data_IF_446693726334
#
_entry.id   IF_446693726334
#
_cell.length_a   1.000
_cell.length_b   1.000
_cell.length_c   1.000
_cell.angle_alpha   90.00
_cell.angle_beta   90.00
_cell.angle_gamma   90.00
#
_symmetry.space_group_name_H-M   'P 1'
#
loop_
_entity.id
_entity.type
_entity.pdbx_description
1 polymer ?
#
# COMPACT_ATOMS: atom_id res chain seq x y z
N UNK A 1 -15.33 0.83 -3.65
CA UNK A 1 -15.23 0.13 -4.60
C UNK A 1 -16.03 -0.98 -4.08
N UNK A 2 -17.12 -1.54 -4.91
CA UNK A 2 -17.59 -2.60 -4.78
C UNK A 2 -17.18 -3.85 -5.72
N UNK A 3 -17.26 -5.08 -5.01
CA UNK A 3 -16.57 -6.30 -5.21
C UNK A 3 -16.36 -6.75 -6.68
N UNK A 4 -15.46 -6.92 -7.25
CA UNK A 4 -15.13 -7.64 -8.46
C UNK A 4 -14.72 -6.30 -8.96
N UNK A 5 -14.97 -5.12 -8.46
CA UNK A 5 -14.27 -3.87 -9.29
C UNK A 5 -12.18 -4.40 -9.88
N UNK A 6 -12.30 -3.56 -11.02
CA UNK A 6 -11.04 -3.74 -11.55
C UNK A 6 -10.37 -2.34 -11.32
N UNK A 7 -9.36 -2.13 -10.94
CA UNK A 7 -8.60 -1.06 -10.92
C UNK A 7 -7.13 -0.86 -11.30
N UNK A 8 -6.54 0.25 -11.91
CA UNK A 8 -5.11 -0.05 -12.30
C UNK A 8 -4.81 0.56 -11.22
N UNK A 9 -3.58 0.20 -10.35
CA UNK A 9 -2.74 0.64 -9.57
C UNK A 9 -1.06 0.86 -9.71
N UNK A 10 -0.27 1.57 -9.13
CA UNK A 10 1.08 1.68 -9.30
C UNK A 10 1.55 1.76 -7.55
N UNK A 11 2.25 0.60 -7.64
CA UNK A 11 3.62 -0.12 -6.36
C UNK A 11 4.23 0.72 -5.96
N UNK A 12 4.31 1.23 -4.68
CA UNK A 12 4.92 2.32 -4.11
C UNK A 12 6.04 1.56 -2.81
N UNK A 13 5.90 0.02 -2.83
CA UNK A 13 6.75 -0.21 -1.95
C UNK A 13 6.13 -1.89 -1.85
N UNK A 14 6.90 -2.68 -0.39
CA UNK A 14 6.21 -4.10 -0.38
C UNK A 14 6.68 -4.17 1.02
N UNK A 15 5.61 -5.18 2.17
CA UNK A 15 5.74 -5.09 3.81
C UNK A 15 6.22 -6.49 3.56
N UNK A 16 7.35 -7.15 4.05
CA UNK A 16 7.47 -8.30 4.30
C UNK A 16 7.09 -8.74 5.37
N UNK A 17 6.23 -9.62 5.38
CA UNK A 17 5.50 -10.48 6.24
C UNK A 17 6.20 -11.95 6.89
N UNK A 18 6.23 -12.52 7.95
CA UNK A 18 6.28 -13.67 7.97
C UNK A 18 4.91 -14.38 8.90
N UNK A 19 3.91 -14.77 8.31
CA UNK A 19 2.78 -15.89 8.57
C UNK A 19 3.16 -17.24 8.74
N UNK A 20 2.61 -17.38 10.41
CA UNK A 20 2.74 -19.07 10.11
C UNK A 20 4.15 -19.89 9.98
N UNK A 21 5.01 -19.20 9.59
CA UNK A 21 6.57 -19.86 8.94
C UNK A 21 6.61 -19.25 7.90
N UNK A 22 5.50 -18.85 6.74
CA UNK A 22 5.72 -18.60 5.62
C UNK A 22 6.26 -17.12 5.58
N UNK A 23 6.93 -16.90 4.00
CA UNK A 23 7.17 -15.43 3.84
C UNK A 23 5.59 -14.98 2.90
N UNK A 24 4.98 -14.17 3.49
CA UNK A 24 4.15 -13.01 2.40
C UNK A 24 4.81 -11.47 2.48
N UNK A 25 4.54 -11.50 1.25
CA UNK A 25 4.64 -10.33 0.86
C UNK A 25 3.69 -9.47 0.35
N UNK A 26 2.95 -8.61 1.29
CA UNK A 26 2.25 -7.41 0.64
C UNK A 26 2.74 -6.65 -0.07
N UNK A 27 1.86 -6.48 -1.14
CA UNK A 27 2.27 -5.14 -1.88
C UNK A 27 1.66 -3.47 -1.75
N UNK A 28 2.39 -2.47 -1.28
CA UNK A 28 1.83 -1.12 -0.86
C UNK A 28 1.32 -0.32 -2.43
N UNK A 29 0.51 -0.13 -2.74
CA UNK A 29 0.21 0.57 -4.03
C UNK A 29 -1.01 1.85 -4.25
N UNK A 30 -0.91 2.90 -4.60
CA UNK A 30 -2.06 4.12 -5.21
C UNK A 30 -2.17 4.01 -6.70
N UNK A 31 -3.20 4.46 -6.39
CA UNK A 31 -4.11 4.89 -7.71
C UNK A 31 -2.92 4.67 -8.81
N UNK A 32 -3.53 4.57 -10.13
CA UNK A 32 -2.12 4.82 -11.26
C UNK A 32 -3.00 6.57 -11.43
N UNK A 33 -1.97 7.14 -11.85
CA UNK A 33 -2.07 9.03 -11.84
C UNK A 33 -3.66 9.19 -13.18
N UNK A 34 -3.88 8.23 -14.22
CA UNK A 34 -5.26 8.43 -14.84
C UNK A 34 -5.91 8.24 -14.09
N UNK A 35 -6.17 7.58 -13.16
CA UNK A 35 -7.45 7.11 -12.31
C UNK A 35 -7.46 8.20 -11.07
N UNK A 36 -6.86 8.60 -10.69
CA UNK A 36 -6.31 10.16 -9.60
C UNK A 36 -5.19 10.58 -9.23
N UNK A 37 -4.59 11.22 -9.86
CA UNK A 37 -3.63 12.26 -10.13
C UNK A 37 -3.14 12.85 -8.57
N UNK A 38 -3.89 13.22 -7.97
CA UNK A 38 -3.42 13.45 -6.19
C UNK A 38 -2.55 12.36 -5.70
N UNK A 39 -2.08 11.19 -6.41
CA UNK A 39 -1.19 10.44 -5.58
C UNK A 39 0.35 10.70 -6.75
N UNK A 40 0.33 11.62 -7.26
CA UNK A 40 1.59 11.18 -8.33
C UNK A 40 2.97 11.44 -7.55
N UNK A 41 2.48 12.24 -6.57
CA UNK A 41 3.92 12.79 -5.94
C UNK A 41 4.51 11.67 -5.14
N UNK A 42 3.35 10.86 -4.60
CA UNK A 42 3.64 9.77 -3.98
C UNK A 42 4.29 8.54 -4.91
N UNK A 43 5.36 8.30 -4.47
CA UNK A 43 6.47 7.71 -5.65
C UNK A 43 6.55 6.22 -4.63
N UNK A 44 6.84 6.49 -3.05
CA UNK A 44 7.14 5.45 -2.09
C UNK A 44 6.85 5.72 -0.62
N UNK A 45 6.66 4.82 -0.11
CA UNK A 45 5.73 5.02 1.11
C UNK A 45 6.62 5.73 2.03
N UNK A 46 7.46 6.52 2.23
CA UNK A 46 8.23 7.57 2.72
C UNK A 46 7.31 9.15 2.49
N UNK A 47 6.49 8.66 1.22
CA UNK A 47 6.37 10.30 0.57
C UNK A 47 4.47 10.84 1.04
N UNK A 48 4.35 9.49 1.78
CA UNK A 48 3.21 9.37 2.72
C UNK A 48 2.97 10.39 3.98
N UNK A 49 2.16 10.92 4.27
CA UNK A 49 2.00 11.65 5.61
C UNK A 49 2.41 10.29 6.75
N UNK A 50 3.28 11.02 7.42
CA UNK A 50 3.60 9.90 8.97
C UNK A 50 2.58 9.48 9.51
N UNK A 51 1.07 10.26 9.46
CA UNK A 51 0.20 9.50 10.16
C UNK A 51 -0.80 8.14 9.45
N UNK A 52 -0.24 7.85 8.05
CA UNK A 52 -0.63 7.04 6.97
C UNK A 52 0.54 6.15 7.53
N UNK A 53 1.89 6.58 7.51
CA UNK A 53 2.67 5.44 7.71
C UNK A 53 2.88 4.72 8.91
N UNK A 54 2.49 5.41 10.29
CA UNK A 54 2.22 4.68 11.17
C UNK A 54 0.89 3.95 11.43
N UNK A 55 0.24 4.51 10.79
CA UNK A 55 -1.16 3.66 10.67
C UNK A 55 -1.39 2.06 9.52
N UNK A 56 -0.36 1.92 8.56
CA UNK A 56 0.26 1.31 7.98
C UNK A 56 0.85 0.22 9.10
N UNK A 57 2.11 0.68 10.04
CA UNK A 57 2.50 0.07 10.44
C UNK A 57 1.71 -0.99 11.65
N UNK A 58 0.90 -0.27 12.29
CA UNK A 58 0.34 -0.10 13.27
C UNK A 58 -0.51 -1.42 13.02
N UNK A 59 -1.50 -1.29 11.53
CA UNK A 59 -2.37 -2.46 11.02
C UNK A 59 -1.63 -3.87 10.55
N UNK A 60 -0.39 -3.81 10.36
CA UNK A 60 0.37 -5.02 10.53
C UNK A 60 1.54 -5.27 11.29
N UNK A 61 1.18 -4.26 12.41
CA UNK A 61 2.38 -4.64 13.65
C UNK A 61 1.13 -5.95 14.59
N UNK A 62 -0.60 -6.12 14.05
CA UNK A 62 -1.35 -6.81 14.52
C UNK A 62 -1.84 -7.86 13.68
N UNK A 63 -1.18 -8.13 12.70
CA UNK A 63 -1.51 -9.14 11.98
C UNK A 63 -0.51 -10.58 12.30
#
# INVERSE_FOLDING_TARGET
>A
MAPGTLIKLRAIGVLKMIDGGEKDDKIIAVPASKIDPTYDDIKTISDLPKIEQQRLEAFFRGL
#
